data_IF_864926904289
#
_entry.id   IF_864926904289
#
_cell.length_a   1.000
_cell.length_b   1.000
_cell.length_c   1.000
_cell.angle_alpha   90.00
_cell.angle_beta   90.00
_cell.angle_gamma   90.00
#
_symmetry.space_group_name_H-M   'P 1'
#
loop_
_entity.id
_entity.type
_entity.pdbx_description
1 polymer ?
#
# COMPACT_ATOMS: atom_id res chain seq x y z
N UNK A 1 -16.83 6.75 -10.76
CA UNK A 1 -17.62 5.87 -10.62
C UNK A 1 -16.78 4.32 -11.12
N UNK A 2 -17.25 3.58 -10.29
CA UNK A 2 -16.69 2.05 -10.23
C UNK A 2 -17.68 0.97 -10.95
N UNK A 3 -17.60 -0.16 -11.74
CA UNK A 3 -18.17 -1.08 -12.41
C UNK A 3 -18.27 -1.99 -11.43
N UNK A 4 -19.06 -3.05 -11.65
CA UNK A 4 -18.82 -4.58 -10.47
C UNK A 4 -18.04 -5.04 -11.30
N UNK A 5 -17.00 -5.71 -10.21
CA UNK A 5 -15.97 -6.78 -10.63
C UNK A 5 -14.77 -6.52 -9.95
N UNK A 6 -13.68 -6.82 -10.38
CA UNK A 6 -12.62 -6.73 -9.78
C UNK A 6 -11.86 -5.36 -10.34
N UNK A 7 -10.97 -5.14 -9.79
CA UNK A 7 -10.14 -3.25 -9.59
C UNK A 7 -8.96 -3.69 -9.55
N UNK A 8 -7.67 -2.93 -10.37
CA UNK A 8 -6.74 -3.37 -9.77
C UNK A 8 -5.96 -1.96 -9.11
N UNK A 9 -5.40 -2.31 -8.09
CA UNK A 9 -4.79 -1.14 -7.15
C UNK A 9 -3.83 -1.56 -6.65
N UNK A 10 -2.75 -0.16 -6.80
CA UNK A 10 -1.26 0.13 -6.39
C UNK A 10 -1.37 1.32 -5.48
N UNK A 11 -0.87 1.36 -3.99
CA UNK A 11 -1.02 2.26 -3.33
C UNK A 11 1.21 2.77 -3.35
N UNK A 12 1.32 3.35 -3.23
CA UNK A 12 2.86 3.82 -3.50
C UNK A 12 2.89 4.92 -2.00
N UNK A 13 3.58 4.31 -1.09
CA UNK A 13 4.03 5.19 0.15
C UNK A 13 5.10 5.66 0.59
N UNK A 14 5.47 6.55 1.66
CA UNK A 14 7.22 6.86 1.34
C UNK A 14 7.03 7.82 3.54
N UNK A 15 7.98 7.87 4.01
CA UNK A 15 8.40 8.19 5.15
C UNK A 15 9.67 8.84 5.47
N UNK A 16 10.21 9.85 5.98
CA UNK A 16 11.37 10.59 5.90
C UNK A 16 11.77 11.16 7.40
N UNK A 17 11.04 11.21 8.04
CA UNK A 17 11.41 11.04 9.61
C UNK A 17 10.04 11.86 10.33
N UNK A 18 9.87 11.20 11.67
CA UNK A 18 8.61 11.40 12.04
C UNK A 18 7.72 9.98 13.29
N UNK A 19 6.73 9.95 12.33
CA UNK A 19 5.84 8.63 12.94
C UNK A 19 4.98 8.26 11.29
N UNK A 20 4.99 6.96 10.86
CA UNK A 20 5.03 6.71 9.55
C UNK A 20 3.18 6.74 9.96
N UNK A 21 2.53 7.36 8.97
CA UNK A 21 0.98 7.58 9.24
C UNK A 21 0.39 7.01 7.68
N UNK A 22 -0.66 6.32 7.42
CA UNK A 22 -0.75 5.72 6.00
C UNK A 22 -2.31 4.67 6.41
N UNK A 23 -3.26 5.66 6.05
CA UNK A 23 -4.81 5.15 5.90
C UNK A 23 -5.55 5.19 4.66
N UNK A 24 -5.50 4.18 4.08
CA UNK A 24 -6.73 3.63 3.21
C UNK A 24 -8.19 3.44 3.04
N UNK A 25 -9.16 4.31 2.54
CA UNK A 25 -10.48 3.87 3.08
C UNK A 25 -11.28 4.38 1.67
N UNK A 26 -12.65 3.71 1.79
CA UNK A 26 -13.69 4.38 1.06
C UNK A 26 -15.41 4.07 1.76
N UNK A 27 -16.03 5.30 0.61
CA UNK A 27 -17.41 5.11 1.08
C UNK A 27 -18.16 5.51 -0.32
N UNK A 28 -19.45 4.46 -0.40
CA UNK A 28 -20.43 4.31 -1.43
C UNK A 28 -21.31 3.59 -1.24
N UNK A 29 -21.83 2.76 -2.43
CA UNK A 29 -23.04 2.09 -2.31
C UNK A 29 -22.63 0.49 -1.38
N UNK A 30 -21.11 -0.01 -1.22
CA UNK A 30 -20.88 -1.10 -0.64
C UNK A 30 -20.97 -0.78 0.63
N UNK A 31 -20.35 0.29 1.74
CA UNK A 31 -20.59 0.76 2.78
C UNK A 31 -22.01 1.66 3.75
N UNK A 32 -23.01 1.11 2.67
CA UNK A 32 -24.19 2.43 2.93
C UNK A 32 -23.35 3.65 2.71
N UNK A 33 -22.96 4.17 2.29
CA UNK A 33 -21.99 5.44 2.02
C UNK A 33 -21.63 6.13 3.67
N UNK A 34 -21.18 4.91 4.25
CA UNK A 34 -20.22 5.38 5.32
C UNK A 34 -18.35 5.19 5.17
N UNK A 35 -17.54 5.78 5.92
CA UNK A 35 -16.51 5.58 5.56
C UNK A 35 -16.13 3.78 5.94
N UNK A 36 -15.44 3.44 5.40
CA UNK A 36 -14.79 2.66 6.07
C UNK A 36 -13.29 1.89 5.70
N UNK A 37 -12.72 1.29 6.06
CA UNK A 37 -11.32 1.07 5.40
C UNK A 37 -11.39 0.03 3.92
N UNK A 38 -10.60 0.12 3.14
CA UNK A 38 -10.53 -0.68 1.71
C UNK A 38 -10.05 -2.13 1.77
N UNK A 39 -10.79 -3.10 1.40
CA UNK A 39 -10.25 -4.24 1.45
C UNK A 39 -9.55 -4.64 0.09
N UNK A 40 -8.64 -5.51 -0.08
CA UNK A 40 -8.40 -6.27 -1.22
C UNK A 40 -8.84 -7.78 -1.42
N UNK A 41 -8.92 -8.19 -2.62
CA UNK A 41 -9.39 -9.84 -2.35
C UNK A 41 -8.52 -10.51 -3.38
N UNK A 42 -7.28 -10.04 -3.78
CA UNK A 42 -6.13 -10.72 -4.13
C UNK A 42 -5.02 -9.88 -4.82
N UNK A 43 -4.06 -10.98 -6.10
CA UNK A 43 -3.52 -10.14 -6.52
C UNK A 43 -2.95 -11.29 -7.81
N UNK A 44 -2.72 -10.84 -8.98
CA UNK A 44 -2.35 -11.55 -9.93
C UNK A 44 -1.53 -11.71 -10.80
N UNK A 45 -0.44 -11.31 -10.43
CA UNK A 45 0.56 -11.73 -11.34
C UNK A 45 1.70 -12.35 -10.81
N UNK A 46 2.41 -12.60 -12.03
CA UNK A 46 4.08 -14.00 -11.88
C UNK A 46 4.86 -13.57 -10.46
N UNK A 47 4.80 -14.79 -10.01
CA UNK A 47 5.73 -14.92 -8.97
C UNK A 47 7.11 -15.57 -9.76
N UNK A 48 8.38 -14.85 -9.59
CA UNK A 48 9.63 -14.84 -10.26
C UNK A 48 10.48 -14.31 -8.91
N UNK A 49 11.24 -15.22 -8.19
CA UNK A 49 12.25 -15.16 -7.32
C UNK A 49 13.04 -15.71 -7.42
N UNK A 50 14.44 -14.68 -7.22
CA UNK A 50 14.94 -14.97 -5.71
C UNK A 50 14.65 -12.69 -5.56
N UNK A 51 13.92 -12.38 -4.61
CA UNK A 51 13.67 -11.44 -3.73
C UNK A 51 12.58 -11.53 -2.87
N UNK A 52 12.59 -11.22 -1.67
CA UNK A 52 11.68 -11.53 -0.63
C UNK A 52 10.10 -11.20 -2.10
N UNK A 53 9.44 -11.73 -2.18
CA UNK A 53 7.96 -12.30 -3.02
C UNK A 53 6.90 -12.46 -2.20
N UNK A 54 5.35 -11.92 -2.19
CA UNK A 54 4.47 -12.53 -1.43
C UNK A 54 4.51 -13.40 -1.51
N UNK A 55 3.63 -14.31 -0.91
CA UNK A 55 2.97 -15.64 -1.37
C UNK A 55 1.66 -15.57 -1.79
N UNK A 56 0.85 -15.88 -2.56
CA UNK A 56 -0.26 -15.49 -3.25
C UNK A 56 -1.23 -15.90 -2.34
N UNK A 57 -2.33 -14.61 -1.75
CA UNK A 57 -3.22 -15.23 -0.81
C UNK A 57 -3.80 -13.81 -0.83
N UNK A 58 -5.01 -13.54 0.30
CA UNK A 58 -6.10 -12.68 0.54
C UNK A 58 -5.62 -11.45 1.06
N UNK A 59 -5.37 -10.15 0.89
CA UNK A 59 -4.80 -8.99 1.36
C UNK A 59 -4.13 -8.01 0.13
N UNK A 60 -3.27 -7.46 0.71
CA UNK A 60 -1.91 -6.49 0.11
C UNK A 60 -1.07 -7.20 0.39
N UNK A 61 -0.23 -7.10 -1.20
CA UNK A 61 1.45 -7.81 -1.02
C UNK A 61 1.85 -6.84 -0.92
N UNK A 62 2.20 -6.49 0.31
CA UNK A 62 3.18 -5.64 1.06
C UNK A 62 4.80 -5.71 0.74
N UNK A 63 5.33 -4.56 0.17
CA UNK A 63 7.22 -4.45 -0.03
C UNK A 63 7.14 -3.31 0.40
N UNK A 64 8.65 -3.39 1.06
CA UNK A 64 9.27 -2.19 1.64
C UNK A 64 10.30 -2.29 1.10
N UNK A 65 11.29 -0.92 0.91
CA UNK A 65 12.61 -0.70 0.46
C UNK A 65 13.08 0.31 1.22
N UNK A 66 14.64 -0.15 1.54
CA UNK A 66 15.05 0.89 2.15
C UNK A 66 16.71 0.26 2.38
N UNK A 67 17.50 1.36 2.43
CA UNK A 67 18.96 0.59 2.64
C UNK A 67 19.19 -0.49 4.38
N UNK A 68 19.56 -1.63 3.84
CA UNK A 68 19.81 -1.89 5.06
C UNK A 68 21.42 -1.74 6.05
N UNK A 69 21.86 -0.36 5.45
CA UNK A 69 23.06 -0.12 6.23
C UNK A 69 22.16 1.56 7.04
N UNK A 70 21.28 1.73 6.21
CA UNK A 70 20.63 3.12 7.13
C UNK A 70 21.18 3.99 6.60
N UNK A 71 21.94 4.50 5.71
CA UNK A 71 22.92 5.16 5.27
C UNK A 71 21.79 6.40 4.14
N UNK A 72 20.68 5.58 3.31
CA UNK A 72 19.68 5.77 2.52
C UNK A 72 18.75 6.62 3.09
N UNK A 73 18.15 7.55 2.03
CA UNK A 73 17.11 8.74 2.01
C UNK A 73 16.32 8.61 1.37
N UNK A 74 14.66 8.32 1.58
CA UNK A 74 13.60 8.51 0.69
C UNK A 74 13.23 9.73 0.98
N UNK A 75 13.34 10.55 0.03
CA UNK A 75 12.44 12.29 0.06
C UNK A 75 11.31 12.04 -0.86
N UNK A 76 10.88 11.36 -1.67
CA UNK A 76 10.03 11.23 -2.68
C UNK A 76 9.77 9.81 -3.11
N UNK A 77 8.54 9.44 -4.12
CA UNK A 77 8.37 8.18 -5.32
C UNK A 77 9.69 7.83 -5.53
N UNK A 78 10.80 6.64 -5.21
CA UNK A 78 11.52 6.52 -5.81
C UNK A 78 11.09 5.40 -7.12
N UNK A 79 11.57 4.73 -8.22
CA UNK A 79 11.44 4.00 -8.81
C UNK A 79 11.50 2.62 -8.35
N UNK A 80 10.08 2.40 -7.78
CA UNK A 80 10.39 0.83 -7.10
C UNK A 80 10.81 -0.24 -8.53
N UNK A 81 11.06 -0.54 -9.08
CA UNK A 81 11.50 -1.04 -10.23
C UNK A 81 12.53 -1.59 -10.56
N UNK A 82 13.28 -0.55 -9.87
CA UNK A 82 14.85 -0.32 -9.73
C UNK A 82 15.27 -0.74 -8.39
N UNK A 83 14.42 -1.35 -7.76
CA UNK A 83 14.74 -1.60 -5.98
C UNK A 83 14.58 -3.07 -6.10
N UNK A 84 15.28 -3.31 -4.78
CA UNK A 84 15.11 -4.54 -4.28
C UNK A 84 14.39 -4.52 -2.87
N UNK A 85 13.11 -5.08 -2.93
CA UNK A 85 12.23 -5.28 -1.33
C UNK A 85 13.36 -6.03 -0.65
N UNK A 86 13.34 -5.44 1.08
CA UNK A 86 14.01 -6.04 1.97
C UNK A 86 12.54 -6.95 2.55
N UNK A 87 11.68 -6.74 2.41
CA UNK A 87 10.50 -7.59 3.09
C UNK A 87 9.77 -7.30 1.97
N UNK A 88 8.79 -8.62 1.71
CA UNK A 88 7.40 -8.69 1.09
C UNK A 88 6.52 -10.06 2.21
N UNK A 89 5.29 -9.38 2.49
CA UNK A 89 4.37 -10.10 3.60
C UNK A 89 3.34 -9.63 2.84
N UNK A 90 2.50 -10.32 2.85
CA UNK A 90 0.40 -10.43 2.60
C UNK A 90 0.15 -9.22 4.10
N UNK A 91 0.01 -8.27 3.63
CA UNK A 91 -0.83 -7.83 4.89
C UNK A 91 -2.43 -7.41 4.61
N UNK A 92 -3.21 -8.10 5.23
CA UNK A 92 -4.89 -8.09 5.02
C UNK A 92 -5.55 -6.44 4.60
N UNK A 93 -5.13 -5.41 5.78
CA UNK A 93 -5.24 -4.25 5.08
C UNK A 93 -4.47 -3.17 5.47
N UNK A 94 -4.52 -2.01 5.09
CA UNK A 94 -3.86 -1.04 5.05
C UNK A 94 -4.17 0.28 6.07
N UNK A 95 -3.76 0.43 7.59
CA UNK A 95 -3.94 1.11 8.53
C UNK A 95 -2.85 1.08 9.25
N UNK A 96 -1.89 1.91 8.88
CA UNK A 96 -0.62 1.90 9.95
C UNK A 96 -0.85 3.43 10.36
N UNK A 97 -0.61 3.50 11.52
CA UNK A 97 -1.08 4.37 12.69
C UNK A 97 0.01 5.10 13.01
N UNK A 98 1.28 3.95 13.43
CA UNK A 98 2.59 5.16 13.92
C UNK A 98 3.83 3.57 13.81
N UNK A 99 4.32 3.74 14.14
CA UNK A 99 5.79 3.55 13.82
C UNK A 99 5.41 1.76 14.15
N UNK A 100 4.54 1.36 15.21
CA UNK A 100 4.46 0.24 16.01
C UNK A 100 3.88 -1.10 14.87
N UNK A 101 3.10 -0.52 14.12
CA UNK A 101 2.13 -0.97 13.33
C UNK A 101 3.18 -1.52 11.97
N UNK A 102 3.77 -0.29 11.43
CA UNK A 102 5.03 -0.72 10.39
C UNK A 102 6.10 -1.97 10.42
N UNK A 103 6.03 -1.44 11.77
CA UNK A 103 7.16 -2.87 13.15
C UNK A 103 6.56 -4.25 12.26
N UNK A 104 5.53 -4.48 12.64
CA UNK A 104 4.56 -6.12 12.55
C UNK A 104 4.83 -6.43 11.09
N UNK A 105 5.20 -5.60 10.19
CA UNK A 105 5.94 -6.04 8.87
C UNK A 105 7.01 -6.51 8.80
N UNK A 106 7.92 -5.04 9.11
CA UNK A 106 9.27 -5.16 9.11
C UNK A 106 9.79 -5.78 9.58
N UNK A 107 9.27 -6.52 11.12
CA UNK A 107 10.35 -7.06 11.64
C UNK A 107 11.23 -6.25 12.68
N UNK A 108 12.20 -7.54 13.32
CA UNK A 108 13.04 -6.30 14.21
C UNK A 108 13.94 -5.51 13.49
N UNK A 109 13.63 -5.38 12.26
CA UNK A 109 14.71 -4.37 11.67
C UNK A 109 15.16 -2.72 12.40
N UNK A 110 13.98 -2.44 13.48
CA UNK A 110 14.48 -1.35 14.30
C UNK A 110 14.06 -0.15 12.86
N UNK A 111 13.94 0.15 11.83
CA UNK A 111 13.90 0.93 10.50
C UNK A 111 12.25 0.90 10.30
N UNK A 112 12.18 2.06 10.56
CA UNK A 112 10.31 2.63 10.38
C UNK A 112 10.34 3.83 9.79
N UNK A 113 11.88 5.04 9.70
CA UNK A 113 12.17 6.02 9.00
C UNK A 113 12.73 5.67 7.82
N UNK A 114 12.80 6.55 6.40
CA UNK A 114 13.40 6.31 4.96
C UNK A 114 13.06 5.07 4.47
N UNK A 115 12.03 4.78 4.40
CA UNK A 115 11.47 3.27 3.82
C UNK A 115 10.19 3.72 2.87
N UNK A 116 10.30 3.58 1.58
CA UNK A 116 9.17 3.37 0.58
C UNK A 116 8.67 1.97 0.81
N UNK A 117 7.45 1.84 0.38
CA UNK A 117 6.47 1.03 0.24
C UNK A 117 5.65 1.08 -0.84
N UNK A 118 5.03 -0.28 -1.30
CA UNK A 118 3.82 -0.38 -1.95
C UNK A 118 2.60 -1.39 -1.83
N UNK A 119 1.84 -1.13 -1.49
CA UNK A 119 0.81 -2.18 -1.22
C UNK A 119 0.24 -2.21 -2.80
N UNK A 120 0.44 -3.59 -2.87
CA UNK A 120 -0.62 -4.13 -4.55
C UNK A 120 -1.49 -5.48 -4.14
N UNK A 121 -3.24 -4.90 -4.51
CA UNK A 121 -3.77 -5.70 -4.21
C UNK A 121 -5.08 -5.82 -5.44
N UNK A 122 -5.92 -6.29 -5.42
CA UNK A 122 -7.50 -6.10 -6.27
C UNK A 122 -8.54 -5.84 -5.32
N UNK A 123 -8.57 -4.99 -5.77
CA UNK A 123 -10.31 -4.26 -4.83
C UNK A 123 -11.52 -4.61 -5.73
N UNK A 124 -12.24 -5.38 -4.82
CA UNK A 124 -14.02 -6.23 -5.41
C UNK A 124 -15.12 -4.82 -5.40
N UNK A 125 -15.72 -4.62 -5.85
CA UNK A 125 -16.84 -3.79 -6.32
C UNK A 125 -17.97 -4.88 -6.32
N UNK A 126 -18.80 -4.94 -5.23
CA UNK A 126 -20.26 -5.94 -5.20
C UNK A 126 -21.45 -5.05 -6.35
N UNK A 127 -21.60 -3.44 -5.88
CA UNK A 127 -22.06 -2.75 -5.96
C UNK A 127 -22.13 -1.50 -7.02
N UNK A 128 -22.21 -1.25 -7.76
CA UNK A 128 -21.61 -0.49 -8.96
C UNK A 128 -22.03 1.11 -8.21
N UNK A 129 -21.00 2.22 -8.66
CA UNK A 129 -21.60 3.53 -8.30
C UNK A 129 -20.04 4.26 -8.29
N UNK A 130 -20.96 6.11 -7.37
CA UNK A 130 -19.52 6.78 -7.37
C UNK A 130 -18.93 6.22 -6.05
N UNK A 131 -17.47 6.29 -5.85
CA UNK A 131 -16.47 5.67 -4.61
C UNK A 131 -15.70 7.15 -4.40
N UNK A 132 -15.88 7.93 -3.13
CA UNK A 132 -14.54 8.42 -2.68
C UNK A 132 -13.51 6.84 -2.49
N UNK A 133 -12.63 7.47 -2.93
CA UNK A 133 -11.15 7.04 -2.18
C UNK A 133 -10.42 7.76 -1.99
N UNK A 134 -9.84 7.51 -0.44
CA UNK A 134 -8.74 8.87 0.09
C UNK A 134 -7.56 7.92 0.54
N UNK A 135 -6.22 8.37 0.46
CA UNK A 135 -5.37 8.25 1.50
C UNK A 135 -4.64 9.85 2.20
N UNK A 136 -4.78 9.12 3.67
CA UNK A 136 -3.97 10.54 4.53
C UNK A 136 -2.36 9.72 4.73
N UNK A 137 -1.29 10.59 4.56
CA UNK A 137 0.07 10.08 4.94
C UNK A 137 0.36 11.15 6.01
N UNK A 138 1.84 10.99 6.56
CA UNK A 138 2.52 11.92 7.05
C UNK A 138 3.43 12.69 6.19
N UNK A 139 4.33 11.68 5.36
CA UNK A 139 4.88 12.50 4.26
C UNK A 139 4.23 11.99 2.97
N UNK A 140 4.09 11.34 2.65
CA UNK A 140 3.69 10.77 0.79
C UNK A 140 3.14 9.74 0.53
N UNK A 141 1.96 9.63 -0.46
CA UNK A 141 0.90 8.34 -0.45
C UNK A 141 0.60 9.40 -1.78
N UNK A 142 0.56 7.92 -2.53
CA UNK A 142 0.06 7.62 -4.27
C UNK A 142 -0.95 6.59 -4.69
N UNK A 143 -1.92 6.96 -4.73
CA UNK A 143 -2.95 5.63 -5.12
C UNK A 143 -3.15 6.01 -6.63
N UNK A 144 -3.02 4.66 -7.57
CA UNK A 144 -3.79 4.16 -8.67
C UNK A 144 -4.84 3.19 -8.30
N UNK A 145 -5.82 3.30 -9.27
CA UNK A 145 -6.84 2.15 -9.27
C UNK A 145 -6.82 2.31 -10.91
N UNK A 146 -6.76 0.93 -11.90
CA UNK A 146 -7.13 0.64 -12.80
C UNK A 146 -5.90 1.22 -13.85
N UNK A 147 -4.32 1.45 -12.94
CA UNK A 147 -3.63 2.05 -13.52
C UNK A 147 -3.28 3.83 -14.03
N UNK A 148 -4.60 4.07 -13.37
CA UNK A 148 -4.61 5.73 -13.21
C UNK A 148 -4.53 6.15 -11.59
N UNK A 149 -3.83 7.48 -11.87
CA UNK A 149 -3.59 8.31 -10.59
C UNK A 149 -4.67 8.40 -9.84
N UNK A 150 -5.37 8.39 -8.97
CA UNK A 150 -6.78 8.52 -8.13
C UNK A 150 -6.37 9.30 -6.66
N UNK A 151 -5.35 9.39 -6.17
CA UNK A 151 -4.71 10.34 -5.49
C UNK A 151 -3.45 10.47 -5.65
N UNK A 152 -2.89 12.04 -4.84
CA UNK A 152 -1.47 12.12 -5.42
C UNK A 152 -1.15 13.44 -4.41
N UNK A 153 -0.88 13.12 -3.45
CA UNK A 153 -0.12 13.13 -1.89
C UNK A 153 1.18 13.43 -1.62
N UNK A 154 2.22 14.25 -2.34
CA UNK A 154 3.74 14.33 -2.13
C UNK A 154 4.49 15.21 -3.30
#
# INVERSE_FOLDING_TARGET
WLSKGEHSSLVLFFENGGGAYMKLTYSGPDTGFREALLPSVGFEGKCEAPKPECECGTGFCFKAYYDPNGRGQVRDFPDLSKLVPQVAVIAPTIGLYNDHQIARFLGKTGRFDHVAASFTGVLFINLPGQYQICTTSDDGSRLFIDGKVSVNNG
#
